data_IF_025088360537
#
_entry.id   IF_025088360537
#
_cell.length_a   1.000
_cell.length_b   1.000
_cell.length_c   1.000
_cell.angle_alpha   90.00
_cell.angle_beta   90.00
_cell.angle_gamma   90.00
#
_symmetry.space_group_name_H-M   'P 1'
#
loop_
_entity.id
_entity.type
_entity.pdbx_description
1 polymer ?
#
# COMPACT_ATOMS: atom_id res chain seq x y z
N UNK A 1 8.61 11.67 -25.68
CA UNK A 1 8.50 10.17 -25.25
C UNK A 1 7.96 10.43 -23.51
N UNK A 2 6.84 10.38 -23.64
CA UNK A 2 6.57 9.76 -22.02
C UNK A 2 6.45 8.97 -21.79
N UNK A 3 7.21 8.55 -20.61
CA UNK A 3 7.34 7.49 -19.93
C UNK A 3 6.99 7.88 -18.24
N UNK A 4 6.89 6.68 -17.73
CA UNK A 4 6.82 7.12 -16.29
C UNK A 4 7.65 6.72 -15.26
N UNK A 5 8.48 8.05 -14.66
CA UNK A 5 9.40 8.07 -14.56
C UNK A 5 9.27 7.06 -12.97
N UNK A 6 10.43 6.16 -12.58
CA UNK A 6 10.45 4.87 -11.69
C UNK A 6 10.33 6.03 -10.08
N UNK A 7 9.08 5.17 -9.80
CA UNK A 7 9.05 6.12 -8.24
C UNK A 7 9.88 5.07 -7.51
N UNK A 8 10.57 5.83 -6.95
CA UNK A 8 11.19 5.41 -5.45
C UNK A 8 10.66 5.17 -4.28
N UNK A 9 11.11 3.82 -3.91
CA UNK A 9 9.99 3.68 -1.98
C UNK A 9 11.24 3.45 -1.52
N UNK A 10 10.90 3.95 0.16
CA UNK A 10 11.73 4.06 1.27
C UNK A 10 11.02 3.05 2.62
N UNK A 11 11.45 2.81 3.27
CA UNK A 11 10.86 2.20 4.57
C UNK A 11 11.70 2.07 5.72
N UNK A 12 11.36 1.99 6.64
CA UNK A 12 12.23 1.64 7.96
C UNK A 12 12.35 -0.31 8.12
N UNK A 13 13.53 -0.49 7.53
CA UNK A 13 14.50 -1.45 7.82
C UNK A 13 13.84 -2.52 8.70
N UNK A 14 14.05 -1.85 9.85
CA UNK A 14 13.21 -2.68 10.48
C UNK A 14 11.81 -3.57 10.86
N UNK A 15 10.74 -2.27 10.38
CA UNK A 15 9.52 -2.41 10.26
C UNK A 15 9.30 -3.87 9.25
N UNK A 16 10.06 -3.59 8.16
CA UNK A 16 9.95 -4.50 7.50
C UNK A 16 10.18 -6.16 7.22
N UNK A 17 11.49 -6.17 8.50
CA UNK A 17 11.89 -7.30 8.82
C UNK A 17 10.84 -8.16 9.89
N UNK A 18 10.12 -6.95 10.51
CA UNK A 18 9.25 -7.31 11.67
C UNK A 18 7.82 -7.80 10.77
N UNK A 19 7.77 -6.82 9.85
CA UNK A 19 6.73 -7.54 8.44
C UNK A 19 6.50 -9.03 8.20
N UNK A 20 8.05 -9.41 7.93
CA UNK A 20 8.21 -10.24 7.33
C UNK A 20 7.82 -11.81 8.73
N UNK A 21 8.60 -11.44 9.39
CA UNK A 21 8.11 -12.36 10.78
C UNK A 21 6.92 -12.79 11.19
N UNK A 22 6.25 -11.49 11.35
CA UNK A 22 5.17 -11.51 12.14
C UNK A 22 3.81 -11.69 10.41
N UNK A 23 3.83 -11.28 9.43
CA UNK A 23 3.14 -11.88 8.67
C UNK A 23 3.45 -12.40 7.27
N UNK A 24 4.86 -12.82 6.99
CA UNK A 24 5.50 -13.60 5.99
C UNK A 24 5.56 -12.68 4.83
N UNK A 25 5.11 -11.78 4.70
CA UNK A 25 6.10 -10.52 3.66
C UNK A 25 6.31 -9.41 4.00
N UNK A 26 7.33 -8.82 3.11
CA UNK A 26 7.84 -8.05 3.23
C UNK A 26 7.94 -6.80 2.89
N UNK A 27 7.94 -5.31 3.17
CA UNK A 27 7.59 -4.45 2.28
C UNK A 27 8.06 -4.47 1.24
N UNK A 28 9.43 -5.01 0.46
CA UNK A 28 9.65 -5.48 -0.51
C UNK A 28 8.91 -5.92 -1.65
N UNK A 29 8.12 -6.67 -0.94
CA UNK A 29 7.04 -7.72 -1.65
C UNK A 29 5.92 -6.18 -1.94
N UNK A 30 5.81 -5.90 -0.61
CA UNK A 30 4.60 -4.47 -0.64
C UNK A 30 4.63 -3.51 -1.58
N UNK A 31 5.76 -3.38 -2.36
CA UNK A 31 6.09 -2.82 -3.24
C UNK A 31 4.80 -2.46 -4.73
N UNK A 32 5.04 -4.02 -4.37
CA UNK A 32 3.81 -4.21 -6.02
C UNK A 32 2.95 -3.99 -6.02
N UNK A 33 2.16 -3.85 -4.50
CA UNK A 33 0.72 -3.15 -4.63
C UNK A 33 0.62 -1.63 -5.24
N UNK A 34 1.46 -1.24 -5.60
CA UNK A 34 1.27 0.00 -6.05
C UNK A 34 1.17 0.17 -7.70
N UNK A 35 1.49 -1.08 -8.02
CA UNK A 35 1.52 -1.58 -9.68
C UNK A 35 -0.08 -2.00 -10.47
N UNK A 36 -0.95 -2.21 -9.54
CA UNK A 36 -2.25 -2.67 -9.41
C UNK A 36 -3.16 -1.61 -9.91
N UNK A 37 -3.08 -2.10 -10.85
CA UNK A 37 -3.95 -0.77 -11.83
C UNK A 37 -5.64 -0.61 -11.35
N UNK A 38 -6.40 -1.40 -10.24
CA UNK A 38 -7.41 -1.38 -9.40
C UNK A 38 -7.29 -0.80 -8.52
N UNK A 39 -5.80 -0.86 -8.26
CA UNK A 39 -6.08 -0.19 -6.51
C UNK A 39 -6.87 1.53 -6.31
N UNK A 40 -7.26 0.68 -4.87
CA UNK A 40 -8.00 2.28 -4.34
C UNK A 40 -6.91 2.75 -3.21
N UNK A 41 -6.53 4.51 -3.71
CA UNK A 41 -6.00 4.99 -2.77
C UNK A 41 -7.22 6.07 -1.58
N UNK A 42 -6.82 6.40 -0.68
CA UNK A 42 -7.69 7.04 0.02
C UNK A 42 -6.79 7.73 1.35
N UNK A 43 -7.33 8.97 1.36
CA UNK A 43 -6.52 9.40 2.92
C UNK A 43 -6.55 9.01 4.17
N UNK A 44 -5.46 8.68 5.14
CA UNK A 44 -5.64 7.90 6.26
C UNK A 44 -6.03 8.96 6.82
N UNK A 45 -7.64 9.59 7.50
CA UNK A 45 -7.42 10.79 8.67
C UNK A 45 -8.11 10.36 9.83
N UNK A 46 -7.60 9.18 10.31
CA UNK A 46 -7.92 8.27 11.48
C UNK A 46 -7.05 8.53 12.39
N UNK A 47 -5.98 9.43 12.51
CA UNK A 47 -5.32 10.27 13.54
C UNK A 47 -4.39 11.59 13.20
N UNK A 48 -3.69 12.15 13.84
CA UNK A 48 -2.98 13.27 13.04
C UNK A 48 -1.80 13.06 13.20
N UNK A 49 -0.90 12.67 13.03
CA UNK A 49 -0.02 11.84 12.03
C UNK A 49 1.95 13.16 11.67
N UNK A 50 0.82 14.51 12.16
CA UNK A 50 1.54 15.77 11.81
C UNK A 50 2.11 15.22 10.19
N UNK A 51 1.72 14.68 9.41
CA UNK A 51 2.23 14.46 8.09
C UNK A 51 0.84 13.76 7.67
N UNK A 52 0.31 13.78 6.37
CA UNK A 52 -0.55 13.27 5.58
C UNK A 52 -0.42 11.85 4.90
N UNK A 53 -0.96 10.81 5.59
CA UNK A 53 -0.79 9.31 5.13
C UNK A 53 -2.34 9.16 4.58
N UNK A 54 -2.16 8.06 3.48
CA UNK A 54 -2.92 7.35 2.60
C UNK A 54 -2.43 6.00 2.88
N UNK A 55 -4.20 5.32 2.29
CA UNK A 55 -4.24 3.79 2.87
C UNK A 55 -4.54 3.64 1.43
N UNK A 56 -3.36 2.79 1.03
CA UNK A 56 -3.47 1.71 -0.70
C UNK A 56 -4.69 0.10 -0.42
N UNK A 57 -5.60 0.22 -0.94
CA UNK A 57 -5.72 -1.18 -0.83
C UNK A 57 -5.78 -1.86 -2.33
N UNK A 58 -4.87 -2.92 -2.33
CA UNK A 58 -4.49 -3.16 -3.80
C UNK A 58 -4.45 -4.32 -3.65
N UNK A 59 -4.13 -5.71 -4.49
CA UNK A 59 -4.08 -6.89 -5.36
C UNK A 59 -2.61 -6.91 -5.53
N UNK A 60 -2.02 -8.13 -4.95
CA UNK A 60 -1.00 -8.74 -5.18
C UNK A 60 -1.15 -10.05 -5.58
N UNK A 61 -0.62 -10.75 -6.86
CA UNK A 61 -0.86 -11.82 -7.02
C UNK A 61 -2.23 -12.35 -6.29
N UNK A 62 -3.36 -12.31 -6.95
CA UNK A 62 -4.72 -12.74 -6.60
C UNK A 62 -5.45 -12.66 -4.86
N UNK A 63 -4.28 -11.79 -4.12
CA UNK A 63 -5.12 -11.58 -2.99
C UNK A 63 -5.20 -10.22 -2.60
N UNK A 64 -5.67 -9.61 -1.94
CA UNK A 64 -6.14 -8.16 -1.70
C UNK A 64 -4.97 -7.41 0.07
N UNK A 65 -4.28 -6.74 -0.23
CA UNK A 65 -3.43 -6.22 0.79
C UNK A 65 -3.87 -4.49 0.90
N UNK A 66 -3.47 -4.32 2.23
CA UNK A 66 -3.79 -2.79 2.29
C UNK A 66 -2.11 -2.58 3.17
N UNK A 67 -2.02 -0.90 2.53
CA UNK A 67 -0.36 -0.64 2.48
C UNK A 67 -0.77 1.03 3.04
N UNK A 68 -0.04 1.33 4.44
CA UNK A 68 0.05 2.78 4.57
C UNK A 68 1.00 3.25 4.19
N UNK A 69 1.23 4.85 3.74
CA UNK A 69 2.17 5.64 3.55
C UNK A 69 1.89 6.59 2.99
N UNK A 70 3.19 7.44 3.26
CA UNK A 70 3.60 8.80 3.13
C UNK A 70 3.86 9.10 2.02
N UNK A 71 3.67 10.56 1.40
CA UNK A 71 4.58 10.83 0.41
C UNK A 71 5.87 11.94 0.81
N UNK A 72 7.39 11.85 0.99
CA UNK A 72 8.16 12.82 0.84
C UNK A 72 9.07 13.01 -0.72
N UNK A 73 8.69 14.75 -0.96
CA UNK A 73 10.06 14.68 -1.64
C UNK A 73 8.85 13.64 -3.25
N UNK A 74 10.11 13.45 -3.30
CA UNK A 74 9.90 11.62 -4.77
C UNK A 74 9.94 10.93 -4.29
N UNK A 75 9.37 10.43 -3.21
CA UNK A 75 9.35 9.52 -2.51
C UNK A 75 8.27 8.87 -1.68
N UNK A 76 7.94 7.70 -1.67
CA UNK A 76 6.68 6.74 -1.13
C UNK A 76 7.39 6.16 0.03
N UNK A 77 6.66 6.62 1.39
CA UNK A 77 7.54 5.77 2.41
C UNK A 77 6.27 5.17 2.76
N UNK A 78 7.00 3.63 2.55
CA UNK A 78 5.88 2.72 3.45
C UNK A 78 5.48 2.65 4.55
N UNK A 79 4.64 2.72 5.58
CA UNK A 79 4.87 2.71 6.83
C UNK A 79 4.53 1.62 7.59
N UNK A 80 3.23 0.53 6.80
CA UNK A 80 3.05 -0.57 7.13
C UNK A 80 2.11 -1.25 6.04
N UNK A 81 2.16 -2.48 6.05
CA UNK A 81 1.54 -3.66 4.69
C UNK A 81 1.18 -4.39 5.38
N UNK A 82 -0.12 -5.19 5.47
CA UNK A 82 -1.08 -6.26 5.62
C UNK A 82 -1.97 -7.17 5.20
N UNK A 83 -2.20 -7.82 4.67
CA UNK A 83 -3.46 -8.56 3.93
C UNK A 83 -4.80 -7.82 4.68
N UNK A 84 -5.59 -7.97 3.06
CA UNK A 84 -6.66 -7.31 3.90
C UNK A 84 -7.62 -7.84 4.54
N UNK A 85 -8.38 -7.32 5.17
CA UNK A 85 -9.26 -8.09 6.11
C UNK A 85 -10.81 -8.32 4.77
N UNK A 86 -12.41 -9.17 5.42
CA UNK A 86 -13.16 -9.39 4.54
C UNK A 86 -14.10 -7.92 4.14
N UNK A 87 -14.10 -7.34 4.87
CA UNK A 87 -14.73 -6.21 4.44
C UNK A 87 -13.83 -4.87 3.53
N UNK A 88 -12.48 -5.05 3.84
CA UNK A 88 -11.44 -4.34 2.70
C UNK A 88 -11.75 -5.06 1.01
N UNK A 89 -11.83 -6.30 1.46
CA UNK A 89 -11.43 -7.07 -0.06
C UNK A 89 -13.03 -7.21 -0.34
N UNK A 90 -14.13 -7.14 0.00
CA UNK A 90 -15.32 -6.43 -0.59
C UNK A 90 -15.59 -5.49 -1.21
N UNK A 91 -15.17 -4.26 -0.24
CA UNK A 91 -14.83 -3.05 -0.90
C UNK A 91 -13.42 -2.90 -2.28
N UNK A 92 -12.56 -3.51 -2.09
CA UNK A 92 -11.91 -3.74 -3.53
C UNK A 92 -12.72 -4.47 -4.56
N UNK A 93 -13.18 -5.35 -4.30
CA UNK A 93 -14.12 -6.08 -5.46
C UNK A 93 -15.35 -5.21 -5.70
N UNK A 94 -15.94 -4.70 -5.02
CA UNK A 94 -17.42 -3.79 -5.72
C UNK A 94 -16.59 -2.91 -5.98
N UNK A 95 -15.76 -2.22 -6.01
CA UNK A 95 -14.71 -0.66 -6.60
C UNK A 95 -14.34 -1.51 -7.97
N UNK A 96 -14.01 -2.31 -8.07
CA UNK A 96 -13.59 -2.48 -9.14
C UNK A 96 -14.35 -3.47 -10.60
N UNK A 97 -15.50 -3.30 -9.27
CA UNK A 97 -16.61 -4.53 -10.47
C UNK A 97 -17.40 -3.81 -10.73
N UNK A 98 -17.48 -2.30 -10.60
CA UNK A 98 -18.13 -0.96 -10.60
C UNK A 98 -18.23 -0.75 -11.71
N UNK A 99 -18.29 -0.78 -12.85
CA UNK A 99 -18.54 -0.31 -14.06
C UNK A 99 -19.50 0.55 -15.04
#
# INVERSE_FOLDING_TARGET
MSYIKSMDFEWDQNKSERCFTERGFDFTYAVNAFFDPDRITQKDSRYDYGETRYQLISKIEGRVFVAIYTLRANLIRIISARKANKREVKHYEETTHDN
#
